data_IF_535513173679
#
_entry.id   IF_535513173679
#
_cell.length_a   1.000
_cell.length_b   1.000
_cell.length_c   1.000
_cell.angle_alpha   90.00
_cell.angle_beta   90.00
_cell.angle_gamma   90.00
#
_symmetry.space_group_name_H-M   'P 1'
#
loop_
_entity.id
_entity.type
_entity.pdbx_description
1 polymer ?
#
# COMPACT_ATOMS: atom_id res chain seq x y z
N UNK A 1 15.29 22.80 -25.74
CA UNK A 1 15.65 21.69 -24.71
C UNK A 1 13.98 21.69 -24.31
N UNK A 2 13.84 20.85 -23.79
CA UNK A 2 13.14 20.69 -22.68
C UNK A 2 13.72 20.36 -21.26
N UNK A 3 13.92 21.84 -20.60
CA UNK A 3 14.12 21.24 -19.11
C UNK A 3 13.02 20.07 -18.42
N UNK A 4 13.24 18.44 -18.22
CA UNK A 4 12.42 18.25 -17.32
C UNK A 4 12.51 18.74 -15.90
N UNK A 5 11.62 18.94 -15.44
CA UNK A 5 11.40 19.22 -13.59
C UNK A 5 12.54 17.95 -12.84
N UNK A 6 13.05 18.40 -12.17
CA UNK A 6 13.58 17.59 -11.17
C UNK A 6 13.06 16.19 -10.69
N UNK A 7 13.33 14.87 -11.21
CA UNK A 7 12.51 13.21 -11.14
C UNK A 7 13.30 13.85 -9.44
N UNK A 8 12.17 13.00 -8.45
CA UNK A 8 12.55 12.91 -6.96
C UNK A 8 12.15 11.75 -6.95
N UNK A 9 12.66 10.90 -5.92
CA UNK A 9 11.85 9.37 -5.72
C UNK A 9 10.84 9.72 -4.39
N UNK A 10 9.93 9.22 -4.30
CA UNK A 10 8.97 8.62 -3.24
C UNK A 10 9.26 7.32 -2.76
N UNK A 11 9.16 7.12 -1.45
CA UNK A 11 8.95 6.04 -0.90
C UNK A 11 8.20 5.90 0.15
N UNK A 12 7.03 5.06 0.74
CA UNK A 12 6.27 4.26 1.77
C UNK A 12 6.75 3.20 2.54
N UNK A 13 6.90 2.99 3.62
CA UNK A 13 7.03 1.92 5.00
C UNK A 13 5.68 2.08 5.37
N UNK A 14 5.19 0.81 5.89
CA UNK A 14 4.12 0.41 6.50
C UNK A 14 4.40 0.30 7.77
N UNK A 15 3.88 0.69 8.77
CA UNK A 15 4.24 0.58 10.56
C UNK A 15 3.92 -1.00 10.63
N UNK A 16 4.37 -1.74 11.52
CA UNK A 16 3.54 -2.91 12.35
C UNK A 16 2.25 -3.18 12.09
N UNK A 17 1.64 -4.19 12.04
CA UNK A 17 0.26 -3.98 11.61
C UNK A 17 -0.75 -3.62 10.83
N UNK A 18 0.31 -2.83 9.86
CA UNK A 18 -0.69 -2.53 8.24
C UNK A 18 0.33 -2.72 7.20
N UNK A 19 -0.47 -2.39 5.86
CA UNK A 19 0.58 -3.01 4.87
C UNK A 19 -0.11 -1.05 3.89
N UNK A 20 0.49 -1.30 2.80
CA UNK A 20 0.68 -0.22 2.38
C UNK A 20 -0.51 -0.37 1.52
N UNK A 21 -1.32 0.53 1.03
CA UNK A 21 -2.24 0.23 -0.16
C UNK A 21 -1.95 0.94 -1.30
N UNK A 22 -1.93 2.16 -1.08
CA UNK A 22 -1.71 3.08 -2.70
C UNK A 22 -1.24 4.53 -2.49
N UNK A 23 -0.58 5.08 -3.37
CA UNK A 23 -0.54 6.05 -3.14
C UNK A 23 -1.93 7.20 -4.26
N UNK A 24 -2.42 8.18 -3.63
CA UNK A 24 -2.97 9.31 -4.49
C UNK A 24 -2.22 10.18 -4.74
N UNK A 25 -1.86 10.86 -5.76
CA UNK A 25 -0.95 12.20 -6.21
C UNK A 25 -1.49 13.24 -7.02
N UNK A 26 -1.62 13.93 -7.04
CA UNK A 26 -1.74 15.15 -8.06
C UNK A 26 -0.72 16.30 -8.57
N UNK A 27 -1.40 16.59 -9.63
CA UNK A 27 -0.48 17.83 -10.49
C UNK A 27 0.61 17.37 -12.02
N UNK A 28 0.69 17.96 -12.10
CA UNK A 28 1.47 17.70 -13.72
C UNK A 28 2.71 16.75 -13.30
N UNK A 29 3.32 15.64 -13.69
CA UNK A 29 4.20 14.67 -13.09
C UNK A 29 4.07 13.89 -11.61
N UNK A 30 3.15 13.61 -11.04
CA UNK A 30 2.74 13.23 -9.71
C UNK A 30 2.47 11.46 -10.36
N UNK A 31 2.56 10.83 -9.35
CA UNK A 31 2.25 9.04 -8.87
C UNK A 31 0.85 9.17 -8.77
N UNK A 32 0.44 7.82 -9.29
CA UNK A 32 -0.77 7.42 -8.56
C UNK A 32 -0.66 5.67 -8.65
N UNK A 33 -0.99 4.91 -7.96
CA UNK A 33 -0.54 3.46 -7.86
C UNK A 33 -0.44 2.68 -6.88
N UNK A 34 0.33 1.50 -7.22
CA UNK A 34 -0.14 0.44 -5.76
C UNK A 34 1.75 0.35 -5.56
N UNK A 35 2.33 0.95 -6.21
CA UNK A 35 4.28 0.85 -6.06
C UNK A 35 4.43 1.33 -4.52
N UNK A 36 4.79 1.00 -3.48
CA UNK A 36 5.47 1.46 -2.45
C UNK A 36 6.51 2.51 -2.32
N UNK A 37 7.06 2.79 -3.71
CA UNK A 37 8.24 3.60 -4.58
C UNK A 37 8.29 4.04 -5.77
N UNK A 38 7.99 5.45 -6.23
CA UNK A 38 7.97 5.99 -7.19
C UNK A 38 8.59 7.26 -7.86
N UNK A 39 9.09 7.31 -8.78
CA UNK A 39 9.68 8.60 -9.63
C UNK A 39 8.32 9.87 -9.89
N UNK A 40 8.65 11.14 -9.34
CA UNK A 40 7.73 11.87 -9.55
C UNK A 40 8.47 13.38 -10.22
N UNK A 41 8.10 13.55 -10.96
CA UNK A 41 8.89 14.62 -11.91
C UNK A 41 8.14 16.05 -11.37
N UNK A 42 8.78 16.95 -10.77
CA UNK A 42 8.59 18.55 -9.97
C UNK A 42 8.45 19.27 -11.29
N UNK A 43 7.62 19.32 -12.35
CA UNK A 43 7.53 20.52 -13.30
C UNK A 43 5.80 21.71 -12.87
N UNK A 44 5.59 21.34 -11.98
CA UNK A 44 4.63 22.09 -10.94
C UNK A 44 4.60 21.59 -9.88
N UNK A 45 3.96 22.33 -9.07
CA UNK A 45 2.93 21.68 -7.55
C UNK A 45 2.96 20.34 -7.72
N UNK A 46 3.04 19.59 -6.62
CA UNK A 46 2.41 18.19 -6.65
C UNK A 46 2.40 18.07 -5.18
N UNK A 47 1.06 16.37 -5.11
CA UNK A 47 1.09 16.25 -3.98
C UNK A 47 0.96 14.72 -3.97
N UNK A 48 1.40 14.36 -3.02
CA UNK A 48 1.49 12.69 -2.83
C UNK A 48 1.30 12.20 -1.80
N UNK A 49 -0.05 11.21 -1.46
CA UNK A 49 -0.91 11.14 -0.59
C UNK A 49 -0.88 9.34 -0.33
N UNK A 50 0.10 8.89 0.64
CA UNK A 50 0.36 7.33 0.85
C UNK A 50 -0.89 6.26 1.87
N UNK A 51 -2.10 6.06 1.38
CA UNK A 51 -2.86 5.69 2.06
C UNK A 51 -2.14 3.80 2.77
N UNK A 52 -2.37 3.37 3.84
CA UNK A 52 -2.27 2.72 4.83
C UNK A 52 -3.60 1.59 4.97
N UNK A 53 -3.94 0.24 5.47
CA UNK A 53 -4.63 -0.43 6.31
C UNK A 53 -3.95 -1.31 6.99
N UNK A 54 -5.01 -1.73 7.95
CA UNK A 54 -4.80 -2.42 9.16
C UNK A 54 -4.60 -4.07 8.32
N UNK A 55 -3.41 -5.03 9.08
CA UNK A 55 -3.05 -6.08 8.55
C UNK A 55 -3.73 -6.85 9.63
N UNK A 56 -5.16 -7.68 9.30
CA UNK A 56 -5.88 -8.80 10.63
C UNK A 56 -5.44 -10.11 10.28
N UNK A 57 -5.00 -10.84 10.98
CA UNK A 57 -4.37 -12.26 10.75
C UNK A 57 -5.33 -12.98 11.31
N UNK A 58 -5.88 -13.87 11.55
CA UNK A 58 -7.19 -14.63 11.74
C UNK A 58 -6.85 -16.07 12.25
N UNK A 59 -5.50 -16.77 13.34
CA UNK A 59 -5.01 -18.04 13.39
C UNK A 59 -6.42 -18.84 14.20
N UNK A 60 -6.72 -20.28 13.68
CA UNK A 60 -7.72 -21.07 13.66
C UNK A 60 -6.67 -22.34 14.71
N UNK A 61 -6.84 -22.36 15.82
CA UNK A 61 -6.11 -23.75 16.61
C UNK A 61 -6.91 -24.64 17.67
N UNK A 62 -6.58 -25.75 17.03
CA UNK A 62 -7.27 -26.92 17.70
C UNK A 62 -6.54 -27.63 19.15
N UNK A 63 -7.84 -27.67 20.05
CA UNK A 63 -7.07 -28.65 21.23
C UNK A 63 -7.72 -29.78 21.67
N UNK A 64 -7.91 -30.79 20.76
CA UNK A 64 -6.84 -31.75 20.65
C UNK A 64 -6.30 -31.23 19.78
N UNK A 65 -5.38 -31.07 19.07
CA UNK A 65 -5.02 -31.05 17.74
C UNK A 65 -5.74 -32.07 16.71
N UNK A 66 -6.15 -31.87 14.94
CA UNK A 66 -6.53 -32.72 14.20
C UNK A 66 -7.93 -32.69 14.39
N UNK A 67 -8.86 -31.50 15.07
CA UNK A 67 -10.04 -31.27 14.81
C UNK A 67 -10.49 -30.69 14.10
N UNK A 68 -11.51 -30.91 12.89
CA UNK A 68 -12.06 -30.70 11.75
C UNK A 68 -13.29 -28.95 12.56
N UNK A 69 -12.37 -27.96 11.35
CA UNK A 69 -12.92 -27.06 11.72
C UNK A 69 -13.95 -26.45 10.74
N UNK A 70 -15.26 -26.14 10.94
CA UNK A 70 -16.27 -25.79 9.89
C UNK A 70 -16.19 -24.56 10.30
N UNK A 71 -16.09 -23.22 9.24
CA UNK A 71 -16.30 -22.01 8.67
C UNK A 71 -17.14 -22.37 7.90
N UNK A 72 -18.41 -21.88 8.28
CA UNK A 72 -19.31 -21.58 7.14
C UNK A 72 -20.21 -22.26 6.23
N UNK A 73 -20.52 -23.51 7.39
CA UNK A 73 -21.70 -24.43 7.66
C UNK A 73 -22.56 -24.91 6.57
N UNK A 74 -21.48 -25.58 5.56
CA UNK A 74 -21.56 -26.85 4.82
C UNK A 74 -21.47 -27.71 5.25
N UNK A 75 -22.82 -29.31 5.38
CA UNK A 75 -22.62 -30.17 6.14
C UNK A 75 -22.31 -31.28 4.73
#
# INVERSE_FOLDING_TARGET
MVQRGQSVGISASANQGYQFVSWAGSGSGSYSGSNTSANVAMNAPISEAASFSQQVSVTVTTNPVGRAYTVDGQT
#
